data_IF_336268253699
#
_entry.id   IF_336268253699
#
_cell.length_a   1.000
_cell.length_b   1.000
_cell.length_c   1.000
_cell.angle_alpha   90.00
_cell.angle_beta   90.00
_cell.angle_gamma   90.00
#
_symmetry.space_group_name_H-M   'P 1'
#
loop_
_entity.id
_entity.type
_entity.pdbx_description
1 polymer ?
#
# COMPACT_ATOMS: atom_id res chain seq x y z
N UNK A 1 24.15 13.76 2.71
CA UNK A 1 25.02 14.50 1.76
C UNK A 1 23.54 13.68 0.50
N UNK A 2 23.00 14.25 -0.13
CA UNK A 2 22.36 14.07 -1.57
C UNK A 2 22.53 14.41 -3.04
N UNK A 3 22.57 13.13 -3.59
CA UNK A 3 23.02 13.70 -5.32
C UNK A 3 22.15 14.57 -6.32
N UNK A 4 22.35 15.68 -6.03
CA UNK A 4 21.51 16.21 -6.61
C UNK A 4 22.15 17.33 -7.84
N UNK A 5 23.31 17.00 -7.91
CA UNK A 5 23.93 17.43 -9.39
C UNK A 5 23.40 16.48 -10.54
N UNK A 6 22.61 17.78 -11.39
CA UNK A 6 22.23 17.55 -13.06
C UNK A 6 23.49 17.13 -13.66
N UNK A 7 23.59 16.01 -14.22
CA UNK A 7 24.21 15.00 -15.60
C UNK A 7 24.10 15.36 -16.86
N UNK A 8 24.92 15.77 -17.53
CA UNK A 8 24.41 16.21 -18.66
C UNK A 8 24.16 14.90 -19.39
N UNK A 9 23.38 15.23 -20.62
CA UNK A 9 22.51 14.08 -21.64
C UNK A 9 23.21 12.77 -22.16
N UNK A 10 25.27 13.43 -22.44
CA UNK A 10 26.03 11.69 -23.00
C UNK A 10 26.17 11.16 -21.57
N UNK A 11 26.29 12.03 -20.29
CA UNK A 11 26.87 11.26 -19.42
C UNK A 11 25.45 10.13 -18.63
N UNK A 12 24.14 11.06 -18.72
CA UNK A 12 22.88 10.28 -19.23
C UNK A 12 22.30 9.10 -20.00
N UNK A 13 22.87 9.39 -20.78
CA UNK A 13 22.63 7.96 -22.06
C UNK A 13 24.08 6.49 -21.70
N UNK A 14 24.78 6.92 -21.10
CA UNK A 14 25.74 6.02 -20.86
C UNK A 14 25.61 5.64 -19.71
N UNK A 15 24.93 6.38 -18.10
CA UNK A 15 24.38 5.73 -16.87
C UNK A 15 22.94 5.04 -16.94
N UNK A 16 22.17 5.46 -18.56
CA UNK A 16 21.07 4.87 -18.86
C UNK A 16 21.52 3.41 -19.21
N UNK A 17 22.25 3.53 -19.96
CA UNK A 17 22.65 2.10 -21.15
C UNK A 17 23.77 1.03 -20.10
N UNK A 18 24.36 1.43 -18.98
CA UNK A 18 24.82 0.46 -18.34
C UNK A 18 23.51 0.25 -16.82
N UNK A 19 22.80 1.14 -16.78
CA UNK A 19 21.62 0.89 -15.92
C UNK A 19 20.73 -0.57 -16.78
N UNK A 20 20.00 -0.90 -17.79
CA UNK A 20 19.75 -1.36 -18.67
C UNK A 20 20.74 -2.58 -18.95
N UNK A 21 22.05 -2.69 -18.93
CA UNK A 21 23.09 -3.64 -19.25
C UNK A 21 22.85 -4.83 -17.81
N UNK A 22 22.71 -3.64 -16.46
CA UNK A 22 22.84 -4.42 -15.12
C UNK A 22 21.01 -5.53 -15.16
N UNK A 23 20.44 -4.38 -15.34
CA UNK A 23 18.92 -5.24 -15.57
C UNK A 23 19.07 -6.64 -16.70
N UNK A 24 19.96 -6.85 -17.87
CA UNK A 24 19.37 -7.86 -18.35
C UNK A 24 20.41 -9.02 -17.78
N UNK A 25 21.61 -8.46 -17.01
CA UNK A 25 22.61 -9.35 -16.02
C UNK A 25 21.25 -9.65 -14.90
N UNK A 26 20.61 -8.89 -13.92
CA UNK A 26 20.08 -9.58 -13.19
C UNK A 26 18.86 -10.48 -13.98
N UNK A 27 18.65 -10.16 -14.59
CA UNK A 27 17.24 -11.19 -15.35
C UNK A 27 17.83 -12.62 -16.30
N UNK A 28 19.35 -12.53 -16.11
CA UNK A 28 19.66 -14.10 -16.67
C UNK A 28 20.19 -14.72 -14.98
N UNK A 29 20.10 -14.04 -14.25
CA UNK A 29 20.84 -14.79 -12.83
C UNK A 29 19.21 -15.00 -12.27
N UNK A 30 18.15 -14.01 -12.43
CA UNK A 30 16.69 -14.68 -12.01
C UNK A 30 16.00 -16.26 -12.64
N UNK A 31 16.49 -15.74 -14.05
CA UNK A 31 16.16 -17.41 -15.01
C UNK A 31 16.72 -18.36 -13.94
N UNK A 32 18.18 -18.11 -14.02
CA UNK A 32 19.08 -19.06 -13.31
C UNK A 32 18.96 -19.86 -12.00
N UNK A 33 18.29 -18.99 -10.81
CA UNK A 33 17.48 -19.28 -9.46
C UNK A 33 16.69 -19.91 -9.73
N UNK A 34 15.61 -19.64 -10.70
CA UNK A 34 14.12 -20.15 -11.15
C UNK A 34 14.21 -21.84 -11.93
N UNK A 35 15.51 -21.71 -12.71
CA UNK A 35 15.82 -22.98 -13.28
C UNK A 35 15.70 -24.14 -12.19
N UNK A 36 14.85 -25.47 -12.69
CA UNK A 36 14.59 -26.83 -12.23
C UNK A 36 15.59 -27.18 -10.85
N UNK A 37 16.95 -27.38 -11.64
CA UNK A 37 17.86 -27.47 -10.56
C UNK A 37 18.23 -26.68 -9.41
N UNK A 38 17.87 -25.34 -9.42
CA UNK A 38 17.87 -24.82 -8.46
C UNK A 38 16.59 -24.55 -7.07
N UNK A 39 15.65 -24.35 -8.21
CA UNK A 39 14.25 -23.97 -8.22
C UNK A 39 13.53 -23.43 -6.51
N UNK A 40 14.46 -22.19 -7.29
CA UNK A 40 14.04 -20.73 -5.96
C UNK A 40 13.09 -20.35 -5.96
N UNK A 41 12.35 -20.41 -4.95
CA UNK A 41 11.06 -19.40 -4.53
C UNK A 41 10.96 -18.39 -5.55
N UNK A 42 9.85 -18.01 -6.16
CA UNK A 42 9.97 -16.56 -6.79
C UNK A 42 9.40 -15.37 -6.36
N UNK A 43 9.17 -15.58 -5.25
CA UNK A 43 9.12 -14.50 -4.03
C UNK A 43 10.81 -14.36 -3.51
N UNK A 44 11.70 -14.84 -3.92
CA UNK A 44 13.67 -14.99 -2.98
C UNK A 44 13.82 -14.54 -4.64
N UNK A 45 13.55 -14.71 -5.93
CA UNK A 45 14.14 -14.57 -6.96
C UNK A 45 13.39 -13.08 -7.61
N UNK A 46 12.61 -12.67 -7.22
CA UNK A 46 11.68 -11.45 -7.72
C UNK A 46 12.54 -10.23 -6.61
N UNK A 47 13.17 -11.02 -5.79
CA UNK A 47 14.01 -9.69 -5.17
C UNK A 47 15.39 -9.20 -5.64
N UNK A 48 15.76 -9.93 -7.08
CA UNK A 48 17.04 -8.78 -7.60
C UNK A 48 16.41 -8.06 -8.66
N UNK A 49 15.35 -8.35 -9.11
CA UNK A 49 14.23 -7.53 -10.30
C UNK A 49 13.95 -6.40 -9.61
N UNK A 50 13.82 -5.99 -8.24
CA UNK A 50 13.19 -4.99 -7.59
C UNK A 50 13.61 -3.99 -8.05
N UNK A 51 14.82 -3.53 -8.07
CA UNK A 51 15.20 -2.21 -8.69
C UNK A 51 15.38 -1.76 -9.66
N UNK A 52 14.64 -2.96 -10.66
CA UNK A 52 14.29 -2.64 -12.44
C UNK A 52 12.68 -2.92 -12.64
N UNK A 53 12.30 -2.85 -11.67
CA UNK A 53 10.68 -3.15 -11.94
C UNK A 53 9.24 -1.90 -10.94
N UNK A 54 8.37 -1.62 -12.02
CA UNK A 54 7.26 -0.84 -11.35
C UNK A 54 6.55 -1.84 -10.89
N UNK A 55 6.31 -0.44 -9.50
CA UNK A 55 5.42 -1.25 -8.34
C UNK A 55 4.41 -0.28 -8.13
N UNK A 56 3.09 -0.71 -8.28
CA UNK A 56 1.65 0.08 -7.61
C UNK A 56 1.78 -0.22 -6.00
N UNK A 57 1.78 1.04 -5.72
CA UNK A 57 1.06 0.93 -4.25
C UNK A 57 -0.01 2.08 -3.90
N UNK A 58 -0.77 1.39 -2.86
CA UNK A 58 -1.87 2.49 -2.04
C UNK A 58 -1.42 3.09 -0.58
N UNK A 59 -1.18 4.37 -0.69
CA UNK A 59 -0.74 4.96 0.67
C UNK A 59 -1.83 5.81 1.14
N UNK A 60 -2.67 5.39 1.99
CA UNK A 60 -3.53 5.70 3.26
C UNK A 60 -3.05 6.64 4.56
N UNK A 61 -3.05 7.80 4.39
CA UNK A 61 -2.45 8.96 5.62
C UNK A 61 -3.83 10.07 6.20
N UNK A 62 -3.78 10.30 6.84
CA UNK A 62 -3.92 11.81 7.51
C UNK A 62 -3.04 12.91 7.91
N UNK A 63 -1.88 12.67 7.75
CA UNK A 63 -0.95 13.72 8.02
C UNK A 63 0.08 13.74 7.17
N UNK A 64 -0.97 14.24 5.46
CA UNK A 64 -0.30 14.79 4.67
C UNK A 64 0.98 15.99 4.26
N UNK A 65 0.23 16.86 5.51
CA UNK A 65 0.94 18.19 5.64
C UNK A 65 2.55 18.29 6.30
N UNK A 66 2.20 17.53 6.77
CA UNK A 66 3.46 17.09 7.40
C UNK A 66 4.77 16.10 6.40
N UNK A 67 3.96 14.98 5.58
CA UNK A 67 4.49 14.39 4.40
C UNK A 67 5.61 15.36 3.83
N UNK A 68 4.15 16.20 2.90
CA UNK A 68 4.75 16.98 2.26
C UNK A 68 5.56 18.03 2.44
N UNK A 69 5.22 18.71 3.47
CA UNK A 69 6.32 19.73 4.42
C UNK A 69 8.00 18.74 4.72
N UNK A 70 8.06 17.59 4.43
CA UNK A 70 9.24 16.85 4.84
C UNK A 70 9.56 16.55 3.52
N UNK A 71 8.85 16.37 2.82
CA UNK A 71 9.33 15.21 0.98
C UNK A 71 9.56 16.19 0.23
N UNK A 72 8.87 17.38 0.32
CA UNK A 72 9.36 18.12 -1.07
C UNK A 72 10.58 19.08 -0.76
N UNK A 73 11.07 18.94 0.93
CA UNK A 73 12.68 20.12 0.96
C UNK A 73 13.44 19.41 -0.46
N UNK A 74 14.13 20.76 -0.38
CA UNK A 74 15.65 20.15 -0.82
C UNK A 74 16.23 19.42 -0.47
N UNK A 75 16.62 19.40 0.57
CA UNK A 75 17.62 18.70 1.41
C UNK A 75 16.29 16.85 1.67
N UNK A 76 15.62 16.64 0.90
CA UNK A 76 14.78 15.75 0.77
C UNK A 76 16.06 14.45 -0.70
N UNK A 77 15.77 12.66 -0.10
CA UNK A 77 16.03 11.81 -1.21
C UNK A 77 15.72 12.49 -2.78
N UNK A 78 16.86 13.07 -3.98
CA UNK A 78 15.51 12.91 -4.66
C UNK A 78 14.54 12.38 -6.01
N UNK A 79 14.70 11.13 -5.09
CA UNK A 79 13.76 10.04 -5.89
C UNK A 79 12.58 9.95 -5.30
N UNK A 80 12.72 10.54 -3.82
CA UNK A 80 11.47 10.49 -3.41
C UNK A 80 10.63 11.94 -2.99
N UNK A 81 11.56 13.05 -3.20
CA UNK A 81 11.20 14.25 -3.48
C UNK A 81 10.53 14.11 -4.86
N UNK A 82 11.04 13.30 -5.95
CA UNK A 82 10.52 13.89 -7.44
C UNK A 82 8.84 13.20 -7.25
N UNK A 83 8.80 11.61 -6.51
CA UNK A 83 7.28 11.72 -5.73
C UNK A 83 6.75 12.19 -5.39
N UNK A 84 7.16 12.94 -4.43
CA UNK A 84 6.40 13.52 -3.01
C UNK A 84 5.92 14.73 -3.93
N UNK A 85 6.51 15.39 -4.99
CA UNK A 85 6.11 16.94 -5.66
C UNK A 85 4.96 16.48 -6.53
N UNK A 86 5.28 15.83 -7.45
CA UNK A 86 4.20 14.65 -8.16
C UNK A 86 2.78 14.34 -7.49
N UNK A 87 2.72 14.01 -6.09
CA UNK A 87 1.70 13.90 -5.14
C UNK A 87 1.02 15.21 -4.72
N UNK A 88 2.17 15.83 -4.22
CA UNK A 88 2.11 17.05 -3.99
C UNK A 88 0.53 17.73 -5.16
N UNK A 89 1.20 17.81 -6.11
CA UNK A 89 0.20 18.68 -7.23
C UNK A 89 -0.58 17.36 -7.44
N UNK A 90 -0.95 16.25 -7.94
CA UNK A 90 -2.15 15.31 -7.39
C UNK A 90 -3.06 15.84 -6.42
N UNK A 91 -2.25 16.16 -5.32
CA UNK A 91 -3.36 16.55 -4.05
C UNK A 91 -4.20 17.82 -3.85
N UNK A 92 -3.44 18.70 -4.75
CA UNK A 92 -3.73 20.06 -4.95
C UNK A 92 -4.53 20.29 -6.00
N UNK A 93 -4.85 19.31 -6.89
CA UNK A 93 -5.78 19.40 -8.06
C UNK A 93 -6.85 18.46 -7.72
N UNK A 94 -6.76 17.37 -6.57
CA UNK A 94 -8.39 16.67 -6.59
C UNK A 94 -9.33 17.81 -5.99
N UNK A 95 -10.79 17.07 -5.67
CA UNK A 95 -12.07 17.55 -5.06
C UNK A 95 -12.04 16.28 -3.90
N UNK A 96 -11.81 16.75 -3.15
CA UNK A 96 -11.76 15.34 -2.29
C UNK A 96 -13.53 15.44 -1.82
N UNK A 97 -13.93 14.22 -1.23
CA UNK A 97 -15.31 14.42 -0.77
C UNK A 97 -15.55 14.40 0.57
N UNK A 98 -16.28 15.16 1.25
CA UNK A 98 -16.11 15.61 2.40
C UNK A 98 -16.97 14.29 2.93
N UNK A 99 -16.90 13.39 4.28
CA UNK A 99 -17.28 12.07 4.83
C UNK A 99 -17.80 12.82 6.09
N UNK A 100 -19.40 12.35 5.92
CA UNK A 100 -19.96 12.31 7.53
C UNK A 100 -19.91 10.97 8.66
N UNK A 101 -19.34 11.43 9.88
CA UNK A 101 -19.93 10.18 10.85
C UNK A 101 -20.59 9.08 10.21
N UNK A 102 -20.65 8.03 10.50
CA UNK A 102 -20.48 6.76 10.12
C UNK A 102 -20.87 6.55 8.34
N UNK A 103 -20.24 7.60 7.58
CA UNK A 103 -19.78 7.18 6.21
C UNK A 103 -18.33 6.70 6.15
N UNK A 104 -18.29 5.81 5.34
CA UNK A 104 -16.96 5.12 4.95
C UNK A 104 -15.97 5.72 4.01
N UNK A 105 -15.04 6.14 4.00
CA UNK A 105 -13.71 6.00 3.07
C UNK A 105 -12.93 4.55 2.67
N UNK A 106 -13.85 4.16 1.27
CA UNK A 106 -14.12 3.03 0.68
C UNK A 106 -12.86 2.88 -0.35
N UNK A 107 -11.90 2.92 -0.59
CA UNK A 107 -10.86 2.66 -1.96
C UNK A 107 -10.97 1.96 -2.89
N UNK A 108 -10.46 2.24 -4.11
CA UNK A 108 -10.72 1.20 -5.28
C UNK A 108 -12.25 1.07 -5.43
N UNK A 109 -13.33 1.43 -4.61
CA UNK A 109 -14.90 1.35 -5.04
C UNK A 109 -15.52 1.81 -5.85
N UNK A 110 -15.69 1.78 -7.11
CA UNK A 110 -15.76 2.79 -7.86
C UNK A 110 -17.54 3.56 -7.94
N UNK A 111 -18.00 4.72 -8.68
CA UNK A 111 -19.19 4.83 -8.36
C UNK A 111 -20.63 4.20 -8.97
N UNK A 112 -20.40 2.95 -9.86
CA UNK A 112 -21.45 2.15 -10.12
C UNK A 112 -21.64 1.08 -8.54
N UNK A 113 -20.53 0.61 -8.18
CA UNK A 113 -20.82 0.19 -7.15
C UNK A 113 -21.09 0.68 -5.39
N UNK A 114 -20.40 1.56 -5.34
CA UNK A 114 -21.11 3.02 -4.32
C UNK A 114 -22.58 2.80 -4.14
N UNK A 115 -23.30 3.29 -5.40
CA UNK A 115 -24.89 3.18 -5.37
C UNK A 115 -25.48 1.61 -5.29
N UNK A 116 -24.99 0.58 -5.73
CA UNK A 116 -25.33 -0.53 -5.92
C UNK A 116 -25.10 -1.53 -4.91
N UNK A 117 -24.02 -1.49 -4.40
CA UNK A 117 -23.49 -2.52 -3.10
C UNK A 117 -24.20 -1.96 -1.79
N UNK A 118 -24.43 -3.02 -0.75
CA UNK A 118 -23.77 -2.54 0.60
C UNK A 118 -22.80 -2.36 1.10
N UNK A 119 -23.33 -1.22 2.19
CA UNK A 119 -21.67 -1.12 2.84
C UNK A 119 -20.84 -2.10 2.99
N UNK A 120 -21.49 -3.47 4.10
CA UNK A 120 -20.48 -4.45 4.23
C UNK A 120 -19.82 -4.63 3.12
N UNK A 121 -20.17 -5.54 1.86
CA UNK A 121 -19.61 -5.83 0.51
C UNK A 121 -19.08 -4.54 0.04
N UNK A 122 -19.04 -3.05 0.25
CA UNK A 122 -18.31 -2.43 -0.18
C UNK A 122 -16.80 -2.20 0.70
N UNK A 123 -17.16 -2.66 2.05
CA UNK A 123 -15.83 -2.67 2.98
C UNK A 123 -14.87 -3.55 2.46
N UNK A 124 -15.37 -4.80 2.18
CA UNK A 124 -14.84 -6.28 2.07
C UNK A 124 -14.14 -6.41 0.54
N UNK A 125 -14.73 -5.73 -0.04
CA UNK A 125 -14.14 -5.44 -1.79
C UNK A 125 -12.88 -4.64 -1.73
N UNK A 126 -13.16 -3.44 -0.83
CA UNK A 126 -12.49 -2.13 -0.86
C UNK A 126 -10.98 -3.09 -0.61
N UNK A 127 -10.96 -3.79 0.78
CA UNK A 127 -9.95 -4.08 1.46
C UNK A 127 -9.36 -5.13 0.71
N UNK A 128 -9.84 -6.17 0.13
CA UNK A 128 -9.40 -7.15 -0.84
C UNK A 128 -8.74 -6.63 -2.26
N UNK A 129 -9.00 -5.35 -2.39
CA UNK A 129 -8.38 -4.61 -3.79
C UNK A 129 -6.80 -3.86 -3.57
N UNK A 130 -7.54 -3.15 -2.09
CA UNK A 130 -5.91 -2.69 -1.76
C UNK A 130 -5.19 -3.92 -1.50
N UNK A 131 -5.20 -4.85 -0.89
CA UNK A 131 -4.49 -5.91 -0.40
C UNK A 131 -3.72 -7.14 -2.47
N UNK A 132 -4.57 -6.26 -3.17
CA UNK A 132 -4.16 -6.70 -4.76
C UNK A 132 -3.85 -5.59 -5.56
N UNK A 133 -3.50 -4.66 -4.90
CA UNK A 133 -3.38 -3.05 -5.84
C UNK A 133 -2.38 -3.64 -6.63
N UNK A 134 -1.33 -4.43 -6.63
CA UNK A 134 -0.13 -3.98 -7.56
C UNK A 134 -0.29 -5.23 -8.02
N UNK A 135 -1.15 -6.11 -7.99
CA UNK A 135 -1.46 -7.38 -8.92
C UNK A 135 -2.90 -7.16 -9.57
N UNK A 136 -3.64 -5.83 -9.91
CA UNK A 136 -4.55 -5.64 -10.48
C UNK A 136 -4.70 -6.08 -11.88
N UNK A 137 -5.43 -7.06 -12.44
CA UNK A 137 -5.59 -7.27 -13.96
C UNK A 137 -5.90 -6.13 -14.46
N UNK A 138 -4.90 -5.85 -15.68
CA UNK A 138 -5.17 -4.06 -16.44
C UNK A 138 -6.38 -4.61 -17.14
N UNK A 139 -7.49 -5.56 -17.11
CA UNK A 139 -8.43 -5.99 -18.20
C UNK A 139 -9.53 -5.42 -17.93
N UNK A 140 -9.48 -4.76 -16.48
CA UNK A 140 -10.82 -4.71 -16.13
C UNK A 140 -11.67 -5.25 -15.58
N UNK A 141 -11.70 -6.69 -15.71
CA UNK A 141 -12.65 -7.37 -14.90
C UNK A 141 -12.82 -7.31 -13.27
N UNK A 142 -14.31 -7.37 -12.87
CA UNK A 142 -14.61 -6.92 -11.28
C UNK A 142 -15.39 -8.37 -11.53
N UNK A 143 -14.69 -8.89 -10.20
CA UNK A 143 -15.35 -10.23 -9.92
C UNK A 143 -15.59 -10.32 -8.16
N UNK A 144 -16.67 -9.71 -8.00
CA UNK A 144 -17.10 -9.34 -6.76
C UNK A 144 -16.54 -10.38 -5.83
N UNK A 145 -17.33 -11.91 -6.20
CA UNK A 145 -16.81 -13.12 -5.12
C UNK A 145 -16.00 -13.68 -5.02
N UNK A 146 -14.35 -13.45 -5.96
CA UNK A 146 -13.48 -13.59 -6.09
C UNK A 146 -12.29 -12.42 -4.80
N UNK A 147 -13.04 -11.04 -5.17
CA UNK A 147 -12.77 -10.04 -3.93
C UNK A 147 -13.13 -10.14 -2.46
N UNK A 148 -14.06 -11.13 -2.22
CA UNK A 148 -14.53 -11.32 -1.44
C UNK A 148 -13.90 -12.70 -0.87
N UNK A 149 -13.72 -13.69 -1.10
CA UNK A 149 -13.47 -14.40 -1.09
C UNK A 149 -11.97 -14.53 -0.69
N UNK A 150 -11.29 -13.52 -1.36
CA UNK A 150 -9.90 -13.14 -0.80
C UNK A 150 -9.93 -12.56 0.77
N UNK A 151 -10.76 -11.34 0.67
CA UNK A 151 -11.18 -10.67 2.20
C UNK A 151 -11.57 -12.05 3.21
N UNK A 152 -12.15 -13.40 3.24
CA UNK A 152 -12.40 -13.75 4.01
C UNK A 152 -11.28 -14.68 4.42
N UNK A 153 -9.85 -14.89 3.36
CA UNK A 153 -8.46 -15.10 3.62
C UNK A 153 -8.02 -14.33 4.24
N UNK A 154 -8.09 -12.98 4.07
CA UNK A 154 -7.35 -12.21 5.49
C UNK A 154 -7.56 -11.91 6.55
N UNK A 155 -9.02 -11.89 6.63
CA UNK A 155 -9.78 -12.32 7.95
C UNK A 155 -9.19 -12.86 8.42
N UNK A 156 -9.65 -14.51 8.30
CA UNK A 156 -9.46 -15.80 8.50
C UNK A 156 -8.03 -16.68 9.17
N UNK A 157 -6.74 -15.57 8.85
CA UNK A 157 -5.69 -16.37 10.01
C UNK A 157 -5.87 -15.80 10.91
N UNK A 158 -6.67 -15.09 12.07
CA UNK A 158 -6.70 -14.58 13.30
C UNK A 158 -5.33 -13.67 13.40
N UNK A 159 -4.87 -13.85 14.36
CA UNK A 159 -3.75 -13.03 15.15
C UNK A 159 -2.87 -12.72 13.62
N UNK A 160 -2.78 -14.08 13.45
CA UNK A 160 -1.63 -14.10 11.84
C UNK A 160 -2.14 -13.32 10.28
N UNK A 161 -3.53 -13.00 10.27
CA UNK A 161 -4.06 -12.36 9.69
C UNK A 161 -3.22 -11.21 8.59
N UNK A 162 -3.59 -11.33 7.70
CA UNK A 162 -2.92 -9.79 6.84
C UNK A 162 -4.10 -8.27 7.13
N UNK A 163 -3.45 -7.89 8.33
CA UNK A 163 -4.26 -6.95 8.72
C UNK A 163 -3.88 -5.43 8.03
N UNK A 164 -2.57 -5.40 7.08
CA UNK A 164 -2.22 -4.13 6.37
C UNK A 164 -3.57 -3.62 5.51
N UNK A 165 -3.98 -4.44 4.44
CA UNK A 165 -4.78 -3.62 3.69
C UNK A 165 -6.46 -3.21 4.49
N UNK A 166 -6.70 -3.40 5.47
CA UNK A 166 -7.20 -2.95 6.31
C UNK A 166 -8.08 -1.71 6.88
N UNK A 167 -6.74 -1.05 7.00
CA UNK A 167 -6.15 0.41 7.74
C UNK A 167 -6.11 1.33 6.09
N UNK A 168 -6.73 1.26 5.08
CA UNK A 168 -6.71 1.83 4.34
C UNK A 168 -8.51 1.94 4.37
N UNK A 169 -8.93 1.57 4.63
CA UNK A 169 -10.34 1.82 4.79
C UNK A 169 -11.07 2.32 6.49
N UNK A 170 -11.40 3.45 6.49
CA UNK A 170 -11.92 4.23 7.86
C UNK A 170 -12.84 4.75 7.37
N UNK A 171 -13.25 5.34 8.94
CA UNK A 171 -14.30 5.83 8.84
C UNK A 171 -14.31 7.53 9.70
N UNK A 172 -14.69 8.51 9.51
CA UNK A 172 -14.55 9.85 10.45
C UNK A 172 -14.59 9.71 11.48
N UNK A 173 -13.97 10.17 13.17
CA UNK A 173 -14.28 10.12 14.04
C UNK A 173 -15.21 11.58 14.72
N UNK A 174 -16.32 11.30 15.98
CA UNK A 174 -16.66 12.56 16.19
C UNK A 174 -15.70 13.95 16.68
N UNK A 175 -14.36 13.24 16.66
CA UNK A 175 -13.61 14.55 17.08
C UNK A 175 -12.46 14.59 16.17
N UNK A 176 -12.41 15.09 15.36
CA UNK A 176 -11.19 15.48 14.32
C UNK A 176 -9.45 15.29 15.31
N UNK A 177 -9.26 15.25 16.62
CA UNK A 177 -7.81 15.05 17.00
C UNK A 177 -8.08 14.18 17.67
N UNK A 178 -8.72 12.65 17.79
CA UNK A 178 -8.71 11.13 18.32
C UNK A 178 -7.71 10.60 17.34
N UNK A 179 -7.24 9.28 18.02
CA UNK A 179 -6.14 8.91 16.97
C UNK A 179 -7.09 7.08 17.46
N UNK A 180 -6.66 6.52 16.00
CA UNK A 180 -7.63 5.23 15.55
C UNK A 180 -6.21 5.00 14.98
N UNK A 181 -5.26 3.89 15.49
CA UNK A 181 -3.70 3.55 15.15
C UNK A 181 -3.17 4.59 14.71
N UNK A 182 -2.91 4.41 13.58
CA UNK A 182 -1.80 5.76 12.97
C UNK A 182 -2.58 6.88 12.31
N UNK A 183 -4.07 7.14 12.25
CA UNK A 183 -5.01 7.83 11.81
C UNK A 183 -5.53 8.76 12.70
N UNK A 184 -5.44 9.82 12.84
CA UNK A 184 -6.27 11.21 13.44
C UNK A 184 -7.47 11.76 13.25
N UNK A 185 -8.20 11.57 13.50
CA UNK A 185 -9.46 12.26 13.08
C UNK A 185 -10.50 10.87 12.58
N UNK A 186 -9.71 9.67 12.60
CA UNK A 186 -10.10 8.57 11.40
C UNK A 186 -10.06 7.26 11.90
N UNK A 187 -10.95 6.88 11.97
CA UNK A 187 -11.70 4.99 12.73
C UNK A 187 -10.86 4.08 11.79
N UNK A 188 -10.24 3.67 11.36
CA UNK A 188 -9.80 2.43 10.53
C UNK A 188 -10.19 1.22 11.13
N UNK A 189 -10.97 1.05 10.01
CA UNK A 189 -11.25 -0.54 10.09
C UNK A 189 -10.90 -2.04 10.91
N UNK A 190 -9.50 -1.33 10.56
CA UNK A 190 -8.53 -2.59 10.99
C UNK A 190 -8.81 -2.88 12.11
N UNK A 191 -9.25 -1.68 13.46
CA UNK A 191 -8.85 -1.30 14.51
C UNK A 191 -10.90 -2.19 14.66
N UNK A 192 -11.37 -2.70 14.59
CA UNK A 192 -12.26 -2.78 14.45
C UNK A 192 -12.49 -4.59 14.69
N UNK A 193 -11.06 -5.12 14.49
CA UNK A 193 -10.57 -6.46 14.66
C UNK A 193 -10.37 -6.79 15.99
N UNK A 194 -10.57 -7.31 17.21
CA UNK A 194 -9.56 -7.68 18.54
C UNK A 194 -8.81 -8.29 17.69
N UNK A 195 -8.49 -9.12 17.32
CA UNK A 195 -7.28 -10.61 16.96
C UNK A 195 -6.66 -9.38 16.02
N UNK A 196 -6.35 -8.29 15.05
CA UNK A 196 -5.29 -7.40 14.15
C UNK A 196 -4.20 -7.48 14.99
N UNK A 197 -3.81 -8.10 16.56
CA UNK A 197 -2.88 -7.93 17.06
C UNK A 197 -2.65 -8.61 17.76
N UNK A 198 -1.46 -9.23 18.39
CA UNK A 198 -1.40 -10.69 19.13
C UNK A 198 -1.49 -9.95 21.05
N UNK A 199 -2.27 -10.14 21.53
CA UNK A 199 -2.02 -9.89 23.10
C UNK A 199 -0.64 -10.33 23.94
N UNK A 200 0.43 -10.88 23.56
CA UNK A 200 1.54 -11.87 24.17
C UNK A 200 2.07 -11.94 22.82
N UNK A 201 3.60 -12.11 23.23
CA UNK A 201 4.93 -13.03 22.59
C UNK A 201 4.12 -14.65 22.10
N UNK A 202 4.95 -14.93 20.89
CA UNK A 202 4.48 -16.25 20.85
C UNK A 202 5.07 -17.52 22.04
N UNK A 203 3.96 -18.36 22.30
CA UNK A 203 4.23 -19.39 23.25
C UNK A 203 4.09 -18.52 25.09
N UNK A 204 3.50 -17.46 25.31
CA UNK A 204 3.70 -16.80 26.26
C UNK A 204 1.82 -16.65 26.26
N UNK A 205 1.51 -16.86 27.91
CA UNK A 205 0.24 -16.66 28.19
C UNK A 205 -0.09 -15.33 28.19
N UNK A 206 -1.60 -14.73 27.58
CA UNK A 206 -1.39 -13.35 27.66
C UNK A 206 -1.74 -13.04 29.32
N UNK A 207 -1.16 -11.80 29.78
CA UNK A 207 -1.22 -10.89 30.92
C UNK A 207 -2.68 -11.00 30.87
N UNK A 208 -3.70 -11.36 32.31
CA UNK A 208 -4.55 -11.45 32.46
C UNK A 208 -4.17 -9.82 32.95
N UNK A 209 -5.34 -8.99 31.98
CA UNK A 209 -5.55 -7.36 32.23
C UNK A 209 -5.72 -7.03 33.60
N UNK A 210 -4.80 -6.44 34.27
CA UNK A 210 -5.29 -5.84 35.40
C UNK A 210 -6.00 -4.50 34.94
N UNK A 211 -7.16 -4.84 35.75
CA UNK A 211 -8.57 -3.72 35.41
C UNK A 211 -8.05 -2.91 36.49
#
# INVERSE_FOLDING_TARGET
MQANEQIDDQTRALAEAEWRSALRDALAHAERLAASDINLHKQLVNRILEPFAWITVIVTGTEWANFFTQRTHEDAQPELKHIADMMLQAYRESTPRALAEGEWHTPLILPDEELTLPLETRLQISVARAARVSYLSHDGTRDHAKDIELYERLVGGGANGHWSPFEHVATPLPSGDAWSGNFRGWDQYRKRFPQEHAASFPGETPATALR
#
